data_IF_171351514667
#
_entry.id   IF_171351514667
#
_cell.length_a   1.000
_cell.length_b   1.000
_cell.length_c   1.000
_cell.angle_alpha   90.00
_cell.angle_beta   90.00
_cell.angle_gamma   90.00
#
_symmetry.space_group_name_H-M   'P 1'
#
loop_
_entity.id
_entity.type
_entity.pdbx_description
1 polymer ?
#
# COMPACT_ATOMS: atom_id res chain seq x y z
N UNK A 1 35.07 -28.14 34.75
CA UNK A 1 33.17 -28.20 34.68
C UNK A 1 32.63 -27.53 34.97
N UNK A 2 32.76 -27.02 36.86
CA UNK A 2 31.91 -26.29 37.58
C UNK A 2 31.86 -24.53 36.99
N UNK A 3 32.98 -24.20 36.19
CA UNK A 3 32.88 -22.80 35.99
C UNK A 3 32.50 -22.14 34.47
N UNK A 4 32.55 -23.74 33.59
CA UNK A 4 31.80 -23.54 32.43
C UNK A 4 30.51 -23.18 32.59
N UNK A 5 30.05 -24.35 33.69
CA UNK A 5 28.13 -24.34 33.16
C UNK A 5 27.99 -22.70 34.19
N UNK A 6 28.57 -22.15 34.81
CA UNK A 6 28.05 -20.98 35.51
C UNK A 6 28.26 -19.83 34.47
N UNK A 7 29.13 -19.81 33.53
CA UNK A 7 29.55 -18.61 32.47
C UNK A 7 28.62 -18.84 31.47
N UNK A 8 27.73 -19.93 31.11
CA UNK A 8 26.77 -20.39 30.10
C UNK A 8 25.03 -20.19 30.71
N UNK A 9 25.05 -20.45 31.90
CA UNK A 9 23.78 -19.81 32.52
C UNK A 9 23.71 -18.54 32.84
N UNK A 10 25.19 -17.53 32.91
CA UNK A 10 24.54 -15.92 33.37
C UNK A 10 25.01 -15.84 31.53
N UNK A 11 25.73 -16.36 30.46
CA UNK A 11 25.28 -15.63 29.44
C UNK A 11 23.93 -15.85 28.59
N UNK A 12 23.16 -17.09 29.03
CA UNK A 12 21.96 -17.08 28.36
C UNK A 12 20.70 -16.52 29.14
N UNK A 13 21.34 -16.08 31.00
CA UNK A 13 20.03 -14.91 31.20
C UNK A 13 20.16 -13.92 30.24
N UNK A 14 21.35 -12.88 30.42
CA UNK A 14 21.66 -12.42 29.48
C UNK A 14 21.06 -12.06 28.05
N UNK A 15 21.38 -13.10 27.30
CA UNK A 15 20.30 -12.92 25.98
C UNK A 15 19.17 -12.66 26.44
N UNK A 16 18.23 -13.49 27.09
CA UNK A 16 16.76 -13.50 27.95
C UNK A 16 16.47 -11.70 28.09
N UNK A 17 17.42 -11.10 29.29
CA UNK A 17 17.48 -9.92 29.24
C UNK A 17 16.95 -8.81 28.49
N UNK A 18 18.22 -9.09 27.35
CA UNK A 18 18.26 -8.41 26.23
C UNK A 18 17.20 -8.52 25.31
N UNK A 19 16.59 -9.91 25.01
CA UNK A 19 15.06 -9.69 24.32
C UNK A 19 14.17 -8.80 24.54
N UNK A 20 14.18 -9.21 26.27
CA UNK A 20 13.13 -8.16 26.89
C UNK A 20 13.26 -6.80 26.87
N UNK A 21 14.37 -6.25 26.92
CA UNK A 21 14.68 -4.71 26.27
C UNK A 21 14.46 -4.60 24.51
N UNK A 22 14.58 -5.53 24.03
CA UNK A 22 14.48 -5.68 22.42
C UNK A 22 12.66 -5.34 21.98
N UNK A 23 12.25 -5.91 22.70
CA UNK A 23 10.59 -5.90 23.12
C UNK A 23 10.25 -4.23 23.22
N UNK A 24 10.67 -4.22 24.26
CA UNK A 24 10.27 -2.66 25.28
C UNK A 24 10.95 -1.41 23.71
N UNK A 25 11.83 -1.49 23.21
CA UNK A 25 12.40 -0.74 22.00
C UNK A 25 11.66 -0.75 20.86
N UNK A 26 11.25 -1.94 20.56
CA UNK A 26 10.24 -1.93 19.38
C UNK A 26 8.75 -1.46 19.82
N UNK A 27 8.35 -1.32 21.15
CA UNK A 27 7.41 -0.62 21.28
C UNK A 27 7.41 0.71 21.28
N UNK A 28 8.19 1.33 22.00
CA UNK A 28 8.37 2.76 22.26
C UNK A 28 8.74 2.85 20.99
N UNK A 29 9.67 2.16 19.64
CA UNK A 29 9.75 3.21 18.19
C UNK A 29 8.59 2.73 17.40
N UNK A 30 7.54 1.61 17.62
CA UNK A 30 6.43 1.64 16.83
C UNK A 30 5.66 3.01 17.30
N UNK A 31 5.62 3.24 18.47
CA UNK A 31 4.84 4.28 18.94
C UNK A 31 4.97 5.84 18.51
N UNK A 32 6.22 5.96 18.41
CA UNK A 32 7.23 7.18 18.20
C UNK A 32 6.93 7.25 16.21
N UNK A 33 7.54 6.08 15.81
CA UNK A 33 7.21 6.54 14.58
C UNK A 33 6.24 6.15 13.66
N UNK A 34 4.87 5.10 14.12
CA UNK A 34 4.06 4.44 13.04
C UNK A 34 2.22 4.68 14.25
N UNK A 35 2.58 5.55 14.76
CA UNK A 35 1.35 5.59 15.71
C UNK A 35 0.23 5.62 15.50
N UNK A 36 -0.32 6.33 13.93
CA UNK A 36 -1.50 6.28 13.15
C UNK A 36 -1.54 5.38 11.75
N UNK A 37 -0.29 4.32 12.13
CA UNK A 37 -0.42 3.56 10.56
C UNK A 37 -1.49 2.58 10.99
N UNK A 38 -2.07 1.82 9.75
CA UNK A 38 -2.86 1.10 9.66
C UNK A 38 -2.36 -0.31 10.06
N UNK A 39 -2.89 -1.29 10.74
CA UNK A 39 -2.41 -2.38 11.37
C UNK A 39 -1.36 -2.25 12.67
N UNK A 40 -0.73 -1.28 12.48
CA UNK A 40 0.31 -0.91 13.70
C UNK A 40 -0.15 -1.75 15.42
N UNK A 41 -1.98 -1.57 15.80
CA UNK A 41 -2.15 -2.05 16.89
C UNK A 41 -2.03 -3.21 16.87
N UNK A 42 -2.43 -4.37 16.04
CA UNK A 42 -1.73 -5.91 15.77
C UNK A 42 -0.29 -5.71 15.30
N UNK A 43 0.72 -5.02 15.10
CA UNK A 43 2.00 -5.38 15.34
C UNK A 43 2.26 -5.17 16.98
N UNK A 44 1.91 -3.82 17.77
CA UNK A 44 2.22 -4.01 18.70
C UNK A 44 1.47 -5.23 20.11
N UNK A 45 0.25 -5.71 19.13
CA UNK A 45 -0.47 -7.04 19.93
C UNK A 45 0.60 -7.82 19.74
N UNK A 46 1.34 -8.38 18.63
CA UNK A 46 2.54 -9.23 18.67
C UNK A 46 3.50 -9.27 19.42
N UNK A 47 3.78 -7.87 19.47
CA UNK A 47 5.43 -7.59 20.20
C UNK A 47 4.72 -7.43 22.21
N UNK A 48 3.61 -7.35 22.77
CA UNK A 48 2.90 -7.80 23.74
C UNK A 48 2.81 -9.47 24.14
N UNK A 49 2.56 -10.06 23.17
CA UNK A 49 2.81 -11.58 23.41
C UNK A 49 4.13 -11.85 23.44
N UNK A 50 4.60 -11.48 22.77
CA UNK A 50 6.35 -11.82 22.50
C UNK A 50 7.04 -11.54 24.31
N UNK A 51 6.76 -10.26 24.54
CA UNK A 51 7.16 -9.93 25.70
C UNK A 51 6.13 -10.64 27.11
N UNK A 52 5.47 -11.10 27.04
CA UNK A 52 4.65 -12.31 28.18
C UNK A 52 5.28 -13.39 27.49
N UNK A 53 5.27 -13.94 26.50
CA UNK A 53 6.07 -15.39 26.36
C UNK A 53 7.85 -15.31 27.13
N UNK A 54 8.53 -14.61 27.08
CA UNK A 54 9.65 -14.02 27.12
C UNK A 54 9.30 -13.87 29.00
N UNK A 55 8.69 -12.89 29.29
CA UNK A 55 8.38 -12.83 30.88
C UNK A 55 8.63 -14.19 31.33
N UNK A 56 7.45 -15.01 30.96
CA UNK A 56 7.26 -16.66 31.53
C UNK A 56 8.41 -17.24 31.46
N UNK A 57 9.31 -17.10 31.00
CA UNK A 57 10.36 -17.71 30.94
C UNK A 57 12.08 -17.68 31.89
N UNK A 58 11.12 -16.95 32.85
CA UNK A 58 12.39 -16.33 33.69
C UNK A 58 13.29 -17.14 35.05
N UNK A 59 12.39 -18.24 35.68
CA UNK A 59 12.27 -19.12 36.39
C UNK A 59 12.37 -20.22 35.97
N UNK A 60 12.61 -20.99 34.43
CA UNK A 60 12.78 -21.72 33.74
C UNK A 60 14.44 -22.20 33.58
N UNK A 61 14.59 -24.15 34.34
CA UNK A 61 15.62 -24.28 34.23
C UNK A 61 16.21 -24.10 32.88
N UNK A 62 17.79 -23.53 33.25
CA UNK A 62 18.37 -23.48 31.75
C UNK A 62 18.37 -24.06 30.25
N UNK A 63 18.43 -25.48 30.84
CA UNK A 63 18.31 -26.12 29.39
C UNK A 63 16.72 -26.08 28.42
N UNK A 64 15.71 -25.84 29.57
CA UNK A 64 14.37 -25.45 28.72
C UNK A 64 14.34 -23.89 28.02
N UNK A 65 15.10 -22.71 29.41
CA UNK A 65 15.25 -21.76 28.64
C UNK A 65 16.35 -21.19 27.41
N UNK A 66 17.33 -22.31 27.04
CA UNK A 66 18.05 -22.11 25.99
C UNK A 66 17.39 -22.63 24.61
N UNK A 67 16.23 -23.25 25.05
CA UNK A 67 15.62 -24.48 23.67
C UNK A 67 14.12 -22.97 23.53
N UNK A 68 13.78 -22.70 24.59
CA UNK A 68 12.53 -21.73 24.40
C UNK A 68 13.01 -19.98 23.58
N UNK A 69 14.47 -19.61 23.87
CA UNK A 69 14.66 -18.52 23.36
C UNK A 69 15.34 -18.68 22.06
N UNK A 70 15.22 -20.18 21.70
CA UNK A 70 15.89 -20.18 20.31
C UNK A 70 14.39 -20.26 19.20
N UNK A 71 13.38 -20.27 20.15
CA UNK A 71 11.59 -20.06 19.25
C UNK A 71 11.29 -18.73 19.56
N UNK A 72 11.76 -17.56 20.14
CA UNK A 72 11.15 -16.18 20.48
C UNK A 72 11.08 -15.73 18.61
N UNK A 73 10.29 -15.17 18.51
CA UNK A 73 9.50 -14.40 17.51
C UNK A 73 10.53 -12.86 17.33
N UNK A 74 11.44 -12.82 18.20
CA UNK A 74 11.77 -11.12 18.20
C UNK A 74 12.41 -10.80 16.91
N UNK A 75 13.42 -11.95 16.40
CA UNK A 75 14.11 -12.03 14.92
C UNK A 75 12.95 -11.02 13.72
N UNK A 76 12.24 -11.59 13.96
CA UNK A 76 11.16 -11.37 13.07
C UNK A 76 10.46 -9.79 13.01
N UNK A 77 9.60 -9.67 14.32
CA UNK A 77 9.45 -8.50 14.98
C UNK A 77 10.20 -7.06 14.47
N UNK A 78 11.54 -7.54 15.01
CA UNK A 78 12.91 -6.48 14.55
C UNK A 78 12.68 -6.48 13.29
N UNK A 79 12.76 -7.45 12.24
CA UNK A 79 13.07 -7.31 10.88
C UNK A 79 11.68 -6.25 10.08
N UNK A 80 10.67 -7.07 10.77
CA UNK A 80 9.45 -6.29 10.09
C UNK A 80 9.15 -4.79 10.42
N UNK A 81 9.69 -3.88 11.23
CA UNK A 81 10.03 -2.80 11.72
C UNK A 81 11.16 -2.00 11.57
N UNK A 82 12.54 -2.72 11.11
CA UNK A 82 13.44 -2.65 10.22
C UNK A 82 13.35 -1.82 8.91
N UNK A 83 11.82 -2.72 8.19
CA UNK A 83 12.02 -2.94 6.78
C UNK A 83 10.56 -1.88 6.80
N UNK A 84 10.10 -1.72 7.53
CA UNK A 84 9.05 -0.48 8.01
C UNK A 84 9.48 0.78 8.07
N UNK A 85 10.92 1.07 8.62
CA UNK A 85 11.71 2.29 8.63
C UNK A 85 12.48 2.93 7.18
N UNK A 86 13.02 1.67 6.62
CA UNK A 86 13.69 1.72 5.34
C UNK A 86 12.86 2.44 4.08
N UNK A 87 11.53 2.04 4.34
CA UNK A 87 10.19 1.84 3.13
C UNK A 87 9.76 2.94 3.53
N UNK A 88 8.56 3.85 2.52
CA UNK A 88 7.12 4.57 2.91
C UNK A 88 6.31 3.55 3.71
N UNK A 89 6.37 3.14 5.22
CA UNK A 89 4.91 2.32 5.23
C UNK A 89 3.78 2.54 5.36
N UNK A 90 2.89 2.33 4.76
CA UNK A 90 1.64 2.39 4.82
C UNK A 90 0.83 1.86 5.39
N UNK A 91 0.73 0.08 5.75
CA UNK A 91 -0.17 -0.70 6.80
C UNK A 91 0.91 -1.70 6.82
N UNK A 92 0.81 -2.41 8.17
CA UNK A 92 1.11 -3.68 8.86
C UNK A 92 -0.36 -4.38 8.74
N UNK A 93 0.24 -5.91 8.18
CA UNK A 93 -0.42 -6.91 8.35
C UNK A 93 -1.95 -6.68 7.47
N UNK A 94 -1.77 -6.03 6.44
CA UNK A 94 -2.89 -5.83 5.51
C UNK A 94 -3.63 -7.19 5.06
N UNK A 95 -4.65 -7.56 5.40
CA UNK A 95 -5.57 -8.56 4.91
C UNK A 95 -6.56 -8.54 3.52
N UNK A 96 -5.62 -8.86 2.31
CA UNK A 96 -6.44 -8.70 1.17
C UNK A 96 -7.53 -9.77 0.65
N UNK A 97 -8.85 -9.73 0.38
CA UNK A 97 -9.59 -11.27 0.39
C UNK A 97 -9.80 -11.88 -1.56
N UNK A 98 -9.34 -12.98 -1.36
CA UNK A 98 -9.42 -13.88 -2.53
C UNK A 98 -10.79 -14.68 -3.20
N UNK A 99 -10.83 -14.01 -3.89
CA UNK A 99 -12.26 -14.53 -4.83
C UNK A 99 -12.78 -16.28 -4.01
N UNK A 100 -11.72 -17.07 -4.64
CA UNK A 100 -11.86 -18.91 -4.75
C UNK A 100 -11.63 -19.27 -3.04
N UNK A 101 -11.49 -18.05 -2.03
CA UNK A 101 -10.83 -18.85 -0.55
C UNK A 101 -11.54 -18.18 0.35
N UNK A 102 -12.02 -18.68 1.51
CA UNK A 102 -13.04 -18.28 2.42
C UNK A 102 -12.39 -17.43 3.17
N UNK A 103 -10.97 -17.21 3.50
CA UNK A 103 -10.27 -16.90 3.99
C UNK A 103 -9.05 -15.54 3.47
N UNK A 104 -9.52 -14.47 3.98
CA UNK A 104 -8.05 -13.35 3.36
C UNK A 104 -6.72 -14.01 3.78
N UNK A 105 -6.08 -13.19 3.02
CA UNK A 105 -4.71 -13.20 3.38
C UNK A 105 -4.18 -12.00 3.85
N UNK A 106 -3.41 -12.16 4.02
CA UNK A 106 -1.99 -10.96 5.08
C UNK A 106 -1.07 -10.93 4.38
N UNK A 107 -0.49 -9.63 3.96
CA UNK A 107 0.45 -8.88 3.26
C UNK A 107 1.44 -8.61 4.54
N UNK A 108 2.71 -9.13 5.27
CA UNK A 108 3.44 -8.04 6.21
C UNK A 108 3.15 -6.72 6.42
N UNK A 109 3.77 -6.27 5.19
CA UNK A 109 3.99 -4.69 5.37
C UNK A 109 3.46 -4.50 3.52
N UNK A 110 2.55 -3.14 3.68
CA UNK A 110 2.38 -2.31 2.61
C UNK A 110 3.52 -0.98 2.45
N UNK A 111 3.70 -0.61 1.65
CA UNK A 111 5.05 0.03 1.84
C UNK A 111 4.58 1.21 0.31
N UNK A 112 5.54 2.54 0.04
CA UNK A 112 5.94 3.46 -0.94
C UNK A 112 4.20 3.48 -1.69
N UNK A 113 3.23 4.23 -0.94
CA UNK A 113 2.05 4.43 -0.89
C UNK A 113 0.93 3.40 -1.15
N UNK A 114 1.72 1.84 -1.58
CA UNK A 114 0.72 0.79 -1.52
C UNK A 114 1.19 0.45 -2.80
N UNK A 115 2.68 0.41 -3.45
CA UNK A 115 2.81 0.41 -4.98
C UNK A 115 3.81 -0.94 -4.26
N UNK A 116 3.94 -1.11 -3.66
CA UNK A 116 5.21 -2.19 -2.99
C UNK A 116 4.21 -3.24 -1.63
N UNK A 117 4.50 -4.62 -1.85
CA UNK A 117 4.12 -5.56 -0.76
C UNK A 117 5.40 -6.26 -0.05
N UNK A 118 6.08 -6.25 0.85
CA UNK A 118 7.11 -6.94 1.33
C UNK A 118 6.44 -8.02 2.44
N UNK A 119 7.20 -9.52 1.96
CA UNK A 119 7.12 -10.06 2.97
C UNK A 119 8.25 -10.57 3.91
N UNK A 120 8.47 -10.30 5.43
CA UNK A 120 10.01 -10.25 6.10
C UNK A 120 9.73 -11.63 6.20
N UNK A 121 10.96 -12.69 5.62
CA UNK A 121 11.03 -13.83 6.66
C UNK A 121 12.87 -14.56 7.55
N UNK A 122 12.37 -14.65 8.42
CA UNK A 122 13.04 -14.52 9.64
C UNK A 122 13.67 -16.02 9.74
N UNK A 123 12.96 -16.97 8.78
CA UNK A 123 13.58 -18.72 8.52
C UNK A 123 15.28 -18.41 8.68
N UNK A 124 15.39 -19.70 9.46
CA UNK A 124 17.19 -19.92 9.05
C UNK A 124 17.67 -20.55 7.58
N UNK A 125 18.57 -20.18 7.08
CA UNK A 125 18.88 -20.35 5.86
C UNK A 125 19.06 -22.02 5.75
N UNK A 126 19.46 -22.95 6.83
CA UNK A 126 19.44 -24.49 6.64
C UNK A 126 17.92 -24.91 6.43
N UNK A 127 17.21 -24.23 7.31
CA UNK A 127 15.42 -24.76 7.03
C UNK A 127 14.88 -24.27 5.76
N UNK A 128 15.09 -23.30 5.26
CA UNK A 128 15.16 -22.95 3.43
C UNK A 128 15.54 -23.76 2.65
N UNK A 129 16.28 -24.19 2.92
CA UNK A 129 17.45 -25.07 1.91
C UNK A 129 16.39 -26.62 1.78
N UNK A 130 16.18 -27.01 3.44
CA UNK A 130 15.74 -27.99 3.67
C UNK A 130 13.96 -28.36 2.39
N UNK A 131 13.35 -27.32 3.18
CA UNK A 131 12.14 -26.93 2.84
C UNK A 131 12.16 -26.85 1.35
N UNK A 132 13.21 -26.31 0.89
CA UNK A 132 13.12 -26.03 -0.83
C UNK A 132 13.09 -27.49 -1.52
N UNK A 133 14.44 -28.15 -1.17
CA UNK A 133 14.42 -29.45 -1.38
C UNK A 133 13.50 -30.61 -1.43
N UNK A 134 12.04 -30.58 -0.47
CA UNK A 134 11.05 -31.17 -0.50
C UNK A 134 11.33 -32.09 1.07
N UNK A 135 12.60 -32.42 1.66
CA UNK A 135 13.48 -33.26 2.79
C UNK A 135 12.80 -32.51 3.44
N UNK A 136 12.39 -30.93 4.09
CA UNK A 136 11.81 -30.30 5.19
C UNK A 136 10.37 -31.27 5.24
N UNK A 137 10.23 -32.27 6.79
CA UNK A 137 8.97 -32.24 7.01
C UNK A 137 7.92 -31.21 7.24
N UNK A 138 8.02 -30.00 7.51
CA UNK A 138 7.51 -29.04 7.89
C UNK A 138 5.64 -29.02 7.43
N UNK A 139 5.28 -29.33 8.34
CA UNK A 139 3.70 -29.01 8.01
C UNK A 139 3.37 -27.78 7.63
N UNK A 140 4.11 -26.46 7.31
CA UNK A 140 4.26 -25.22 7.42
C UNK A 140 4.19 -25.16 5.66
N UNK A 141 3.28 -24.03 5.40
CA UNK A 141 3.68 -23.51 3.65
C UNK A 141 5.08 -23.17 3.13
N UNK A 142 5.27 -23.74 2.15
CA UNK A 142 6.78 -23.39 1.61
C UNK A 142 7.10 -21.55 1.22
N UNK A 143 8.05 -20.94 1.03
CA UNK A 143 8.48 -19.69 0.82
C UNK A 143 7.42 -20.00 -0.43
N UNK A 144 8.04 -20.49 -1.44
CA UNK A 144 7.31 -20.61 -2.71
C UNK A 144 6.09 -20.72 -2.95
N UNK A 145 5.25 -21.28 -2.12
CA UNK A 145 3.71 -21.21 -1.67
C UNK A 145 3.17 -19.83 -1.28
N UNK A 146 3.85 -19.46 -0.68
CA UNK A 146 3.82 -17.85 0.17
C UNK A 146 4.11 -16.41 -1.19
N UNK A 147 5.03 -17.20 -1.83
CA UNK A 147 5.12 -15.91 -3.08
C UNK A 147 4.05 -16.17 -3.94
N UNK A 148 3.87 -17.47 -4.45
CA UNK A 148 2.56 -17.67 -5.53
C UNK A 148 1.52 -16.64 -4.51
N UNK A 149 1.02 -17.03 -3.79
CA UNK A 149 -0.41 -16.41 -2.86
C UNK A 149 0.04 -14.95 -2.97
N UNK A 150 0.98 -13.78 -2.81
CA UNK A 150 1.58 -12.53 -3.09
C UNK A 150 0.78 -12.22 -4.27
N UNK A 151 1.90 -13.17 -4.81
CA UNK A 151 1.57 -13.12 -6.90
C UNK A 151 0.14 -12.76 -7.21
N UNK A 152 -1.03 -14.12 -6.66
CA UNK A 152 -2.24 -13.90 -7.07
C UNK A 152 -2.94 -12.91 -6.33
N UNK A 153 -2.54 -12.61 -4.79
CA UNK A 153 -3.54 -11.01 -4.18
C UNK A 153 -2.72 -9.61 -4.90
N UNK A 154 -1.64 -9.64 -5.61
CA UNK A 154 -1.44 -8.37 -6.26
C UNK A 154 -1.75 -8.61 -7.38
N UNK A 155 -1.93 -9.56 -8.19
CA UNK A 155 -2.99 -9.85 -9.68
C UNK A 155 -4.56 -8.83 -9.05
N UNK A 156 -4.82 -9.28 -8.10
CA UNK A 156 -6.27 -9.45 -7.62
C UNK A 156 -6.43 -7.87 -7.70
N UNK A 157 -6.01 -7.18 -6.50
CA UNK A 157 -5.61 -5.86 -6.12
C UNK A 157 -4.45 -5.00 -6.50
N UNK A 158 -4.94 -4.57 -7.68
CA UNK A 158 -3.85 -3.51 -8.34
C UNK A 158 -3.89 -2.39 -7.71
N UNK A 159 -2.59 -1.74 -7.69
CA UNK A 159 -2.46 0.11 -7.00
C UNK A 159 -2.75 0.33 -7.98
N UNK A 160 -3.78 1.69 -8.09
CA UNK A 160 -3.58 2.41 -9.39
C UNK A 160 -3.69 1.57 -10.53
N UNK A 161 -4.14 0.41 -10.47
CA UNK A 161 -4.47 -0.49 -12.47
C UNK A 161 -2.90 -1.04 -12.25
N UNK A 162 -2.05 -1.08 -11.28
CA UNK A 162 -0.65 -1.56 -11.51
C UNK A 162 -0.49 -2.74 -10.65
N UNK A 163 0.22 -3.70 -11.02
CA UNK A 163 0.43 -4.88 -9.40
C UNK A 163 1.23 -4.48 -9.17
N UNK A 164 1.05 -4.45 -7.63
CA UNK A 164 1.73 -4.12 -6.81
C UNK A 164 3.59 -5.33 -6.93
N UNK A 165 4.56 -4.26 -6.56
CA UNK A 165 6.02 -5.27 -6.69
C UNK A 165 5.67 -5.38 -5.23
N UNK A 166 6.47 -6.82 -5.62
CA UNK A 166 6.36 -8.28 -4.45
C UNK A 166 7.97 -8.34 -3.90
N UNK A 167 8.14 -7.88 -2.61
CA UNK A 167 9.43 -8.00 -1.84
C UNK A 167 9.48 -8.91 -1.08
N UNK A 168 10.37 -10.08 -1.04
CA UNK A 168 11.12 -10.80 -0.29
C UNK A 168 12.38 -10.64 0.35
N UNK A 169 12.25 -9.95 1.73
CA UNK A 169 13.50 -9.67 2.47
C UNK A 169 13.63 -10.92 3.63
N UNK A 170 14.75 -11.48 3.36
CA UNK A 170 15.41 -12.58 4.29
C UNK A 170 16.24 -12.01 5.51
N UNK A 171 15.71 -11.88 6.68
CA UNK A 171 16.45 -11.45 7.77
C UNK A 171 18.22 -12.33 7.80
N UNK A 172 18.22 -13.51 7.80
CA UNK A 172 19.55 -14.45 8.24
C UNK A 172 19.65 -14.77 6.93
N UNK A 173 19.65 -14.44 6.01
CA UNK A 173 20.23 -14.83 4.58
C UNK A 173 19.05 -15.57 3.71
N UNK A 174 19.46 -16.78 2.23
CA UNK A 174 18.66 -16.90 1.44
C UNK A 174 19.50 -18.17 0.66
N UNK A 175 19.23 -18.62 0.86
CA UNK A 175 19.91 -20.30 -0.45
C UNK A 175 19.73 -19.57 -1.84
N UNK A 176 21.06 -19.64 -2.48
CA UNK A 176 21.28 -18.98 -4.04
C UNK A 176 19.91 -19.45 -5.13
N UNK A 177 19.54 -20.89 -4.99
CA UNK A 177 18.60 -21.46 -6.09
C UNK A 177 17.54 -21.46 -5.48
N UNK A 178 17.23 -21.03 -4.10
CA UNK A 178 15.87 -20.36 -3.85
C UNK A 178 15.82 -19.09 -3.81
N UNK A 179 16.59 -18.16 -4.01
CA UNK A 179 16.67 -16.94 -4.32
C UNK A 179 16.35 -16.02 -5.93
N UNK A 180 17.14 -17.47 -7.06
CA UNK A 180 16.43 -17.94 -8.30
C UNK A 180 15.21 -17.60 -8.40
N UNK A 181 15.11 -18.90 -7.97
CA UNK A 181 13.45 -18.95 -7.95
C UNK A 181 12.53 -18.53 -7.92
N UNK A 182 12.66 -17.36 -7.00
CA UNK A 182 12.07 -16.73 -6.40
C UNK A 182 12.01 -15.15 -7.14
N UNK A 183 13.09 -14.73 -8.04
CA UNK A 183 13.85 -13.86 -8.69
C UNK A 183 12.49 -14.03 -10.35
N UNK A 184 12.87 -15.19 -10.49
CA UNK A 184 11.97 -15.93 -11.75
C UNK A 184 10.35 -15.68 -11.83
N UNK A 185 10.26 -15.63 -10.83
CA UNK A 185 8.39 -15.21 -10.69
C UNK A 185 8.31 -13.47 -10.44
N UNK A 186 9.23 -12.38 -11.11
CA UNK A 186 9.51 -11.36 -10.44
C UNK A 186 9.49 -10.83 -9.55
N UNK A 187 9.62 -11.52 -8.38
CA UNK A 187 9.64 -10.96 -6.94
C UNK A 187 11.36 -10.57 -6.65
N UNK A 188 11.12 -9.13 -6.17
CA UNK A 188 12.73 -8.52 -5.33
C UNK A 188 12.92 -9.24 -4.78
N UNK A 189 13.72 -9.75 -4.38
CA UNK A 189 14.32 -10.50 -2.92
C UNK A 189 16.28 -9.30 -2.22
N UNK A 190 15.71 -9.51 -1.19
CA UNK A 190 16.78 -9.10 -0.78
C UNK A 190 17.02 -9.70 0.97
N UNK A 191 18.02 -10.19 0.77
CA UNK A 191 18.86 -10.50 2.05
C UNK A 191 20.36 -10.98 1.26
N UNK A 192 21.14 -11.81 2.24
CA UNK A 192 22.67 -12.12 2.18
C UNK A 192 22.42 -13.39 1.57
N UNK A 193 23.00 -13.68 0.04
CA UNK A 193 23.24 -14.70 -0.87
C UNK A 193 24.00 -15.57 0.31
N UNK A 194 23.33 -17.34 0.43
CA UNK A 194 24.21 -18.30 0.82
C UNK A 194 24.06 -19.61 -0.42
N UNK A 195 25.66 -20.25 -0.59
CA UNK A 195 25.41 -21.55 -1.57
C UNK A 195 24.62 -22.51 -1.13
N UNK A 196 23.64 -23.22 -1.23
CA UNK A 196 22.85 -23.90 -0.76
C UNK A 196 23.37 -25.44 -0.45
N UNK A 197 24.78 -25.82 -0.99
CA UNK A 197 25.16 -26.72 -1.52
C UNK A 197 26.52 -26.88 0.16
N UNK A 198 26.90 -26.03 0.95
CA UNK A 198 26.46 -25.31 2.32
C UNK A 198 25.68 -26.42 3.53
N UNK A 199 24.45 -26.73 3.00
CA UNK A 199 23.32 -27.01 4.06
C UNK A 199 23.10 -28.43 3.06
N UNK A 200 22.47 -28.84 2.30
CA UNK A 200 22.24 -30.02 1.34
C UNK A 200 23.17 -30.75 0.30
N UNK A 201 23.03 -31.97 0.37
CA UNK A 201 23.96 -32.55 -1.07
C UNK A 201 22.29 -32.49 -2.09
N UNK A 202 22.63 -31.73 -2.77
CA UNK A 202 21.76 -31.70 -4.25
C UNK A 202 21.86 -33.01 -4.94
N UNK A 203 20.60 -33.72 -5.33
CA UNK A 203 20.30 -34.89 -5.80
C UNK A 203 20.93 -34.30 -7.49
N UNK A 204 21.96 -35.58 -7.99
CA UNK A 204 23.50 -35.29 -9.42
C UNK A 204 21.99 -35.00 -10.92
N UNK A 205 20.97 -35.17 -10.61
CA UNK A 205 19.85 -34.28 -11.52
C UNK A 205 19.23 -33.52 -11.25
N UNK A 206 19.71 -32.59 -10.11
CA UNK A 206 19.12 -31.20 -9.71
C UNK A 206 19.97 -29.91 -10.52
N UNK A 207 21.40 -30.54 -11.00
CA UNK A 207 22.27 -29.86 -12.36
C UNK A 207 21.81 -29.54 -13.62
N UNK A 208 20.79 -30.38 -13.80
CA UNK A 208 20.13 -30.64 -15.34
C UNK A 208 19.11 -30.33 -15.70
N UNK A 209 18.37 -29.57 -14.72
CA UNK A 209 17.20 -28.70 -14.92
C UNK A 209 17.36 -27.14 -15.05
N UNK A 210 18.52 -26.60 -14.81
CA UNK A 210 19.09 -25.23 -14.88
C UNK A 210 20.18 -24.92 -15.81
N UNK A 211 20.77 -25.93 -16.63
CA UNK A 211 21.90 -25.98 -17.13
C UNK A 211 21.88 -25.81 -18.64
N UNK A 212 20.65 -25.84 -19.37
CA UNK A 212 20.42 -25.68 -21.08
C UNK A 212 19.91 -24.14 -21.31
N UNK A 213 19.32 -22.91 -20.33
CA UNK A 213 19.21 -21.70 -20.73
C UNK A 213 20.23 -20.43 -20.04
N UNK A 214 21.09 -20.11 -20.84
CA UNK A 214 21.15 -18.59 -20.65
C UNK A 214 22.66 -18.57 -20.09
N UNK A 215 23.93 -19.13 -20.78
CA UNK A 215 25.36 -18.97 -20.32
C UNK A 215 25.28 -18.12 -22.21
N UNK A 216 24.82 -17.16 -22.62
CA UNK A 216 25.23 -16.27 -23.43
C UNK A 216 24.65 -14.89 -23.60
N UNK A 217 24.74 -13.99 -23.27
CA UNK A 217 24.77 -12.51 -23.03
C UNK A 217 25.41 -11.57 -22.04
N UNK A 218 26.55 -11.19 -22.61
CA UNK A 218 27.14 -10.33 -21.98
C UNK A 218 26.34 -9.00 -22.22
N UNK A 219 25.52 -8.49 -22.15
CA UNK A 219 24.35 -7.06 -22.16
C UNK A 219 25.06 -6.49 -20.71
N UNK A 220 25.61 -5.88 -21.25
CA UNK A 220 26.20 -4.81 -19.94
C UNK A 220 24.68 -3.89 -19.41
N UNK A 221 24.03 -3.97 -18.41
CA UNK A 221 23.08 -3.53 -18.00
C UNK A 221 23.72 -2.44 -17.05
N UNK A 222 23.69 -1.01 -18.06
CA UNK A 222 23.86 -0.08 -17.55
C UNK A 222 22.89 0.87 -16.00
N UNK A 223 23.71 0.80 -15.14
CA UNK A 223 23.16 1.56 -13.50
C UNK A 223 22.43 2.33 -13.97
N UNK A 224 21.18 2.10 -14.38
CA UNK A 224 20.01 2.53 -14.10
C UNK A 224 19.71 2.91 -12.54
N UNK A 225 20.29 3.98 -12.06
CA UNK A 225 19.80 4.89 -11.03
C UNK A 225 18.42 4.82 -10.66
N UNK A 226 18.61 4.40 -8.92
CA UNK A 226 17.31 4.03 -7.91
C UNK A 226 16.08 5.18 -8.77
N UNK A 227 14.61 4.90 -9.03
CA UNK A 227 13.95 5.12 -9.14
C UNK A 227 13.13 6.19 -7.76
N UNK A 228 13.13 7.31 -7.75
CA UNK A 228 12.96 8.04 -6.88
C UNK A 228 11.39 7.65 -6.43
N UNK A 229 10.98 8.03 -5.43
CA UNK A 229 9.88 7.58 -4.78
C UNK A 229 8.60 8.61 -5.02
N UNK A 230 8.26 8.65 -6.39
CA UNK A 230 6.95 9.63 -7.25
C UNK A 230 6.32 8.90 -8.33
N UNK A 231 7.23 7.79 -9.30
CA UNK A 231 6.03 7.77 -10.08
C UNK A 231 5.36 6.68 -10.31
N UNK A 232 4.39 6.55 -9.41
CA UNK A 232 3.12 5.45 -10.16
C UNK A 232 2.51 6.72 -11.15
N UNK A 233 2.69 6.82 -12.61
CA UNK A 233 2.86 7.29 -13.53
C UNK A 233 1.11 6.91 -13.84
N UNK A 234 0.37 7.99 -13.87
CA UNK A 234 -1.03 7.77 -13.84
C UNK A 234 -1.06 7.92 -15.28
N UNK A 235 -1.69 7.20 -16.25
CA UNK A 235 -1.37 8.00 -17.53
C UNK A 235 -2.97 8.43 -17.89
N UNK A 236 -4.06 8.24 -17.45
CA UNK A 236 -5.40 8.56 -17.14
C UNK A 236 -5.81 8.46 -16.07
N UNK A 237 -6.61 10.06 -16.06
CA UNK A 237 -7.68 10.69 -14.97
C UNK A 237 -8.82 11.01 -15.55
N UNK A 238 -10.27 10.30 -14.96
CA UNK A 238 -11.79 10.56 -14.79
C UNK A 238 -11.59 11.62 -13.69
N UNK A 239 -12.30 12.55 -14.32
CA UNK A 239 -12.80 13.23 -13.38
C UNK A 239 -13.93 13.20 -12.75
N UNK A 240 -14.55 13.24 -11.60
CA UNK A 240 -15.72 13.61 -11.28
C UNK A 240 -16.02 15.30 -11.05
N UNK A 241 -17.55 15.38 -11.43
CA UNK A 241 -18.35 16.26 -10.65
C UNK A 241 -17.69 17.48 -10.23
N UNK A 242 -17.35 16.78 -8.59
CA UNK A 242 -16.72 17.40 -7.49
C UNK A 242 -15.03 18.20 -8.06
N UNK A 243 -14.75 17.71 -9.09
CA UNK A 243 -13.04 17.80 -8.95
C UNK A 243 -13.54 18.96 -10.34
N UNK A 244 -14.11 18.82 -11.03
CA UNK A 244 -14.18 19.67 -12.41
C UNK A 244 -14.52 20.88 -11.38
N UNK A 245 -15.57 21.27 -10.44
CA UNK A 245 -15.70 22.61 -9.29
C UNK A 245 -14.86 22.58 -8.60
N UNK A 246 -13.77 21.96 -8.19
CA UNK A 246 -12.65 22.43 -7.99
C UNK A 246 -11.63 23.28 -8.46
N UNK A 247 -11.71 22.62 -9.76
CA UNK A 247 -11.22 23.19 -11.34
C UNK A 247 -11.09 24.35 -11.35
N UNK A 248 -13.14 24.78 -11.58
CA UNK A 248 -13.19 25.87 -12.00
C UNK A 248 -13.74 26.62 -11.24
N UNK A 249 -14.16 26.51 -9.96
CA UNK A 249 -14.59 27.37 -8.84
C UNK A 249 -13.97 28.72 -8.75
N UNK A 250 -14.53 30.11 -8.41
CA UNK A 250 -14.14 30.99 -8.10
C UNK A 250 -13.48 31.03 -6.64
N UNK A 251 -13.50 30.70 -6.01
CA UNK A 251 -13.08 30.02 -4.94
C UNK A 251 -12.01 29.62 -4.69
N UNK A 252 -10.87 28.70 -5.65
CA UNK A 252 -9.95 28.36 -5.82
C UNK A 252 -9.13 29.10 -6.59
N UNK A 253 -9.89 30.42 -7.21
CA UNK A 253 -9.44 31.58 -8.13
C UNK A 253 -9.08 32.74 -7.86
N UNK A 254 -8.18 34.03 -8.71
CA UNK A 254 -7.73 34.92 -7.76
C UNK A 254 -9.09 36.09 -7.37
N UNK A 255 -8.48 35.81 -5.61
CA UNK A 255 -9.04 37.05 -5.14
C UNK A 255 -10.60 35.74 -4.52
N UNK A 256 -11.40 34.96 -5.21
CA UNK A 256 -12.47 34.01 -4.69
C UNK A 256 -12.90 33.64 -3.34
N UNK A 257 -11.52 33.08 -2.91
CA UNK A 257 -11.95 32.83 -1.76
C UNK A 257 -11.36 34.17 -0.02
N UNK A 258 -11.17 35.54 -0.81
CA UNK A 258 -11.41 36.16 0.22
C UNK A 258 -12.61 36.97 0.20
N UNK A 259 -13.82 36.60 -1.18
CA UNK A 259 -14.81 37.34 -0.74
C UNK A 259 -16.16 36.53 0.44
N UNK A 260 -16.66 37.52 1.04
CA UNK A 260 -17.63 37.08 2.14
C UNK A 260 -18.90 36.66 1.08
N UNK A 261 -19.64 35.43 2.08
CA UNK A 261 -20.61 34.73 1.04
C UNK A 261 -21.61 34.61 1.96
N UNK A 262 -23.25 34.67 1.40
CA UNK A 262 -24.11 34.56 2.00
C UNK A 262 -24.54 33.15 3.00
N UNK A 263 -23.70 32.39 2.37
CA UNK A 263 -23.62 30.97 2.83
C UNK A 263 -22.74 30.70 3.97
N UNK A 264 -23.37 30.17 5.24
CA UNK A 264 -22.05 29.91 6.29
C UNK A 264 -21.06 28.51 5.18
N UNK A 265 -21.74 27.40 4.45
CA UNK A 265 -20.98 26.71 3.70
C UNK A 265 -19.50 26.71 3.40
N UNK A 266 -19.62 28.13 1.89
CA UNK A 266 -19.04 28.82 1.13
C UNK A 266 -18.21 29.54 2.13
N UNK A 267 -18.16 30.15 3.12
CA UNK A 267 -17.37 31.10 3.86
C UNK A 267 -16.32 29.78 4.75
N UNK A 268 -17.31 28.78 5.37
CA UNK A 268 -16.36 27.42 5.64
C UNK A 268 -15.42 27.00 4.57
N UNK A 269 -15.85 26.59 3.29
CA UNK A 269 -15.16 26.58 2.31
C UNK A 269 -14.12 27.50 1.92
N UNK A 270 -13.88 28.93 1.61
CA UNK A 270 -12.96 29.97 1.44
C UNK A 270 -12.05 29.98 2.61
N UNK A 271 -12.52 29.85 4.09
CA UNK A 271 -11.55 29.53 5.17
C UNK A 271 -10.49 28.45 4.86
N UNK A 272 -11.26 27.17 4.45
CA UNK A 272 -10.45 25.97 4.18
C UNK A 272 -9.55 26.49 2.93
N UNK A 273 -9.48 27.42 1.66
CA UNK A 273 -9.14 27.25 0.53
C UNK A 273 -7.98 28.15 1.01
N UNK A 274 -8.03 29.41 1.64
CA UNK A 274 -7.06 30.23 2.24
C UNK A 274 -6.04 29.57 3.10
N UNK A 275 -6.48 28.41 3.80
CA UNK A 275 -5.33 27.51 4.84
C UNK A 275 -4.94 26.48 3.77
N UNK A 276 -5.65 26.12 3.18
CA UNK A 276 -5.49 24.92 2.50
C UNK A 276 -5.66 24.79 0.93
N UNK A 277 -5.09 25.24 -0.33
CA UNK A 277 -5.43 25.43 -1.05
C UNK A 277 -5.78 24.37 -1.94
N UNK A 278 -6.60 23.96 -2.85
CA UNK A 278 -6.93 22.88 -3.52
C UNK A 278 -6.15 22.83 -4.81
N UNK A 279 -6.08 23.77 -5.87
CA UNK A 279 -6.12 24.02 -6.71
C UNK A 279 -4.11 22.96 -7.27
N UNK A 280 -2.84 23.73 -6.22
CA UNK A 280 -2.09 23.32 -6.68
C UNK A 280 -1.39 21.68 -6.75
N UNK A 281 -1.83 21.00 -5.64
CA UNK A 281 -1.97 19.73 -5.81
C UNK A 281 -2.87 18.82 -7.05
N UNK A 282 -4.16 19.37 -6.87
CA UNK A 282 -5.02 19.17 -8.34
C UNK A 282 -4.14 18.97 -9.61
N UNK A 283 -3.67 20.53 -10.02
CA UNK A 283 -3.17 20.50 -11.13
C UNK A 283 -1.69 20.01 -11.26
N UNK A 284 -1.32 18.98 -9.88
CA UNK A 284 0.31 19.06 -10.03
C UNK A 284 -0.36 17.00 -10.12
N UNK A 285 -1.63 16.61 -10.08
CA UNK A 285 -2.16 15.46 -10.04
C UNK A 285 -2.59 14.62 -11.41
N UNK A 286 -2.90 16.49 -12.25
CA UNK A 286 -3.44 15.54 -13.83
C UNK A 286 -2.39 16.08 -14.72
N UNK A 287 -1.06 16.89 -14.24
CA UNK A 287 -0.31 17.47 -15.89
C UNK A 287 0.33 16.37 -16.28
N UNK A 288 -0.19 16.51 -17.52
CA UNK A 288 0.52 15.36 -18.61
C UNK A 288 -0.10 14.17 -18.47
N UNK A 289 -1.32 13.79 -17.70
CA UNK A 289 -2.12 12.64 -18.10
C UNK A 289 -3.31 13.03 -19.10
N UNK A 290 -3.98 11.86 -19.57
CA UNK A 290 -4.68 12.24 -20.36
C UNK A 290 -6.07 12.48 -19.53
N UNK A 291 -7.13 13.28 -19.70
CA UNK A 291 -7.81 13.72 -18.82
C UNK A 291 -8.84 12.75 -19.91
N UNK A 292 -10.34 12.32 -19.23
CA UNK A 292 -11.62 12.01 -19.42
C UNK A 292 -12.29 12.17 -18.34
N UNK A 293 -13.84 12.24 -18.64
CA UNK A 293 -15.21 12.36 -18.09
C UNK A 293 -16.20 11.69 -18.62
N UNK A 294 -16.60 10.80 -17.74
CA UNK A 294 -17.93 10.02 -18.37
C UNK A 294 -19.30 10.70 -18.59
N UNK A 295 -19.90 10.32 -19.25
CA UNK A 295 -21.27 11.12 -19.73
C UNK A 295 -22.18 11.54 -18.45
N UNK A 296 -22.17 10.94 -17.83
CA UNK A 296 -23.10 10.94 -16.25
C UNK A 296 -22.56 11.81 -15.54
N UNK A 297 -21.21 12.39 -15.77
CA UNK A 297 -21.08 13.28 -14.57
C UNK A 297 -20.67 14.28 -15.45
N UNK A 298 -20.00 14.68 -17.07
CA UNK A 298 -20.58 15.50 -17.67
C UNK A 298 -21.54 16.25 -18.16
N UNK A 299 -22.72 15.48 -18.31
CA UNK A 299 -24.20 16.06 -18.07
C UNK A 299 -24.50 16.55 -16.92
N UNK A 300 -24.14 16.15 -15.69
CA UNK A 300 -24.57 16.48 -14.63
C UNK A 300 -23.87 18.40 -14.12
N UNK A 301 -22.38 17.85 -14.93
CA UNK A 301 -21.65 19.55 -14.73
C UNK A 301 -22.43 20.37 -15.22
N UNK A 302 -23.07 19.81 -16.44
CA UNK A 302 -23.60 20.97 -17.63
C UNK A 302 -24.81 21.68 -17.16
N UNK A 303 -25.51 20.81 -16.78
CA UNK A 303 -26.41 21.32 -15.61
C UNK A 303 -27.07 21.98 -14.53
N UNK A 304 -25.57 21.72 -13.84
CA UNK A 304 -24.99 23.03 -12.57
C UNK A 304 -24.46 23.83 -13.54
N UNK A 305 -23.59 24.18 -14.35
CA UNK A 305 -23.35 25.07 -14.61
C UNK A 305 -24.43 26.09 -15.34
N UNK A 306 -25.46 25.29 -16.13
CA UNK A 306 -26.87 26.70 -16.37
C UNK A 306 -27.47 26.63 -15.51
N UNK A 307 -27.32 26.49 -14.42
CA UNK A 307 -28.26 26.97 -12.88
C UNK A 307 -27.16 27.85 -12.22
N UNK A 308 -26.15 27.92 -11.82
CA UNK A 308 -25.43 28.49 -10.52
C UNK A 308 -24.05 28.69 -11.06
N UNK A 309 -23.53 28.49 -12.13
CA UNK A 309 -22.16 28.96 -12.50
C UNK A 309 -21.97 30.64 -12.67
N UNK A 310 -21.16 31.37 -12.15
CA UNK A 310 -20.57 32.62 -13.02
C UNK A 310 -20.25 32.75 -13.91
N UNK A 311 -19.95 33.87 -14.79
CA UNK A 311 -19.37 34.01 -15.93
C UNK A 311 -17.99 33.56 -16.20
N UNK A 312 -16.92 33.90 -15.05
CA UNK A 312 -16.18 33.46 -15.42
C UNK A 312 -15.54 31.61 -14.65
N UNK A 313 -16.95 31.40 -13.99
CA UNK A 313 -16.95 29.73 -13.82
C UNK A 313 -17.04 29.43 -14.97
N UNK A 314 -18.08 29.90 -16.19
CA UNK A 314 -18.32 29.16 -17.14
C UNK A 314 -16.78 29.27 -18.63
N UNK A 315 -16.19 30.13 -18.12
CA UNK A 315 -15.18 30.51 -19.33
C UNK A 315 -14.12 29.23 -18.67
N UNK A 316 -14.21 29.36 -17.25
CA UNK A 316 -12.80 28.00 -17.06
C UNK A 316 -13.47 26.79 -17.41
N UNK A 317 -14.82 26.46 -17.32
CA UNK A 317 -15.46 25.41 -17.72
C UNK A 317 -15.24 24.99 -19.25
N UNK A 318 -15.67 25.99 -19.70
CA UNK A 318 -14.98 25.69 -21.96
C UNK A 318 -13.81 25.72 -21.80
N UNK A 319 -12.53 25.75 -21.11
CA UNK A 319 -11.24 25.79 -21.59
C UNK A 319 -10.81 24.37 -20.37
N UNK A 320 -11.36 24.06 -19.31
CA UNK A 320 -11.31 22.81 -19.07
C UNK A 320 -11.93 21.97 -19.84
N UNK A 321 -13.26 21.74 -20.54
CA UNK A 321 -13.62 20.47 -21.54
C UNK A 321 -12.94 20.50 -23.22
N UNK A 322 -12.31 21.63 -23.42
CA UNK A 322 -10.92 21.50 -24.47
C UNK A 322 -10.30 19.94 -24.30
N UNK A 323 -9.94 20.01 -23.35
CA UNK A 323 -8.56 19.28 -22.96
C UNK A 323 -9.05 17.97 -22.56
N UNK A 324 -10.77 18.17 -22.03
CA UNK A 324 -11.27 16.76 -21.35
C UNK A 324 -11.88 15.52 -22.53
N UNK A 325 -11.69 14.59 -22.83
CA UNK A 325 -12.43 13.37 -23.61
C UNK A 325 -13.34 12.95 -23.14
N UNK A 326 -14.74 13.11 -23.43
CA UNK A 326 -15.85 12.69 -22.76
C UNK A 326 -16.25 11.35 -23.62
N UNK A 327 -16.31 10.55 -22.81
CA UNK A 327 -16.13 8.85 -22.72
C UNK A 327 -17.68 8.52 -22.21
N UNK A 328 -18.27 7.23 -22.86
CA UNK A 328 -19.65 6.90 -23.07
C UNK A 328 -19.54 6.07 -21.25
N UNK A 329 -20.56 6.11 -20.69
CA UNK A 329 -20.96 5.21 -19.22
C UNK A 329 -20.96 3.66 -19.07
N UNK A 330 -19.46 3.52 -18.67
CA UNK A 330 -19.28 1.87 -18.41
C UNK A 330 -18.92 1.64 -16.65
N UNK A 331 -19.63 0.57 -16.77
CA UNK A 331 -19.64 0.21 -15.09
C UNK A 331 -18.64 -1.66 -15.20
N UNK A 332 -17.62 -0.80 -14.53
CA UNK A 332 -17.29 -2.44 -14.18
C UNK A 332 -17.45 -3.61 -13.29
N UNK A 333 -17.28 -4.85 -13.90
CA UNK A 333 -17.22 -5.96 -13.57
C UNK A 333 -17.63 -5.79 -11.59
N UNK A 334 -16.07 -5.27 -11.50
CA UNK A 334 -16.91 -5.11 -9.56
C UNK A 334 -17.56 -4.17 -9.03
N UNK A 335 -17.55 -3.09 -10.16
CA UNK A 335 -18.51 -1.74 -9.59
C UNK A 335 -19.61 -2.18 -9.49
N UNK A 336 -20.11 -2.99 -10.58
CA UNK A 336 -21.46 -3.87 -10.90
C UNK A 336 -21.82 -3.91 -9.31
N UNK A 337 -21.47 -5.06 -8.66
CA UNK A 337 -21.15 -6.00 -7.37
C UNK A 337 -21.56 -5.05 -6.29
N UNK A 338 -21.40 -3.42 -6.43
CA UNK A 338 -21.70 -2.47 -5.28
C UNK A 338 -23.53 -2.40 -4.97
N UNK A 339 -23.75 -2.27 -3.93
CA UNK A 339 -24.61 -2.34 -3.33
C UNK A 339 -25.43 -0.97 -3.60
N UNK A 340 -26.19 -0.32 -3.44
CA UNK A 340 -26.61 0.85 -3.22
C UNK A 340 -27.56 1.07 -1.46
N UNK A 341 -26.89 2.36 -1.37
CA UNK A 341 -26.58 2.70 -0.03
C UNK A 341 -27.47 4.09 0.08
N UNK A 342 -27.50 5.16 1.08
CA UNK A 342 -27.45 6.16 1.52
C UNK A 342 -26.27 7.07 1.39
N UNK A 343 -24.85 6.36 0.98
CA UNK A 343 -23.54 6.76 0.60
C UNK A 343 -22.97 6.51 -0.49
N UNK A 344 -23.57 5.39 -1.30
CA UNK A 344 -23.15 5.27 -2.76
C UNK A 344 -24.67 5.09 -3.30
N UNK A 345 -24.59 5.99 -4.28
CA UNK A 345 -25.88 6.40 -5.04
C UNK A 345 -25.45 6.10 -6.59
N UNK A 346 -26.18 5.63 -7.54
CA UNK A 346 -26.15 5.37 -8.88
C UNK A 346 -25.38 5.98 -9.20
N UNK A 347 -25.51 7.32 -9.75
CA UNK A 347 -24.60 8.22 -10.04
C UNK A 347 -23.21 7.90 -9.98
N UNK A 348 -22.65 8.43 -8.42
CA UNK A 348 -21.28 7.78 -8.15
C UNK A 348 -20.86 6.33 -8.53
N UNK A 349 -22.04 5.42 -8.46
CA UNK A 349 -21.47 3.93 -8.97
C UNK A 349 -21.12 4.18 -10.80
N UNK A 350 -21.87 4.96 -11.63
CA UNK A 350 -21.32 4.95 -12.24
C UNK A 350 -20.39 5.54 -12.47
N UNK A 351 -19.85 6.78 -12.17
CA UNK A 351 -18.90 7.85 -12.51
C UNK A 351 -17.56 6.92 -11.76
N UNK A 352 -17.55 6.54 -11.00
CA UNK A 352 -16.34 5.76 -10.11
C UNK A 352 -16.33 4.34 -11.59
N UNK A 353 -17.15 3.58 -11.53
CA UNK A 353 -17.27 2.52 -12.28
C UNK A 353 -16.79 2.75 -14.11
N UNK A 354 -16.92 4.17 -14.23
CA UNK A 354 -16.26 4.31 -15.29
C UNK A 354 -14.83 4.16 -15.91
N UNK A 355 -14.92 5.33 -14.58
CA UNK A 355 -12.61 5.50 -14.30
C UNK A 355 -12.34 4.46 -13.85
N UNK A 356 -13.08 3.03 -13.15
CA UNK A 356 -12.04 2.03 -12.72
C UNK A 356 -12.33 1.10 -14.41
N UNK A 357 -13.25 1.04 -15.11
CA UNK A 357 -13.76 0.30 -16.45
C UNK A 357 -12.74 0.87 -17.40
N UNK A 358 -12.02 2.05 -17.74
CA UNK A 358 -10.94 2.72 -18.63
C UNK A 358 -9.47 2.80 -17.88
N UNK A 359 -9.53 2.10 -16.73
CA UNK A 359 -8.15 2.39 -15.82
C UNK A 359 -7.47 3.78 -15.34
N UNK A 360 -8.76 4.63 -15.29
CA UNK A 360 -8.07 5.69 -15.26
C UNK A 360 -8.82 6.49 -13.71
N UNK A 361 -7.73 6.92 -12.97
CA UNK A 361 -7.77 7.56 -11.66
C UNK A 361 -8.80 8.21 -11.33
N UNK A 362 -9.68 7.95 -10.91
CA UNK A 362 -10.78 9.11 -10.39
C UNK A 362 -10.12 9.94 -9.50
N UNK A 363 -10.37 10.99 -9.98
CA UNK A 363 -10.04 12.63 -9.14
C UNK A 363 -11.19 12.73 -8.33
N UNK A 364 -11.55 12.94 -6.67
CA UNK A 364 -12.89 13.40 -6.73
C UNK A 364 -12.34 14.07 -5.22
N UNK A 365 -13.34 14.77 -4.77
CA UNK A 365 -13.95 15.18 -3.03
C UNK A 365 -14.90 14.04 -2.62
N UNK A 366 -15.51 13.36 -2.99
CA UNK A 366 -16.49 12.12 -2.52
C UNK A 366 -15.93 11.18 -1.62
N UNK A 367 -15.49 12.14 -0.34
CA UNK A 367 -14.86 10.85 0.13
C UNK A 367 -16.13 9.75 1.26
N UNK A 368 -17.08 9.91 1.24
CA UNK A 368 -17.65 8.94 1.85
C UNK A 368 -18.45 8.00 0.82
N UNK A 369 -18.55 7.89 -0.22
CA UNK A 369 -18.72 7.31 -1.51
C UNK A 369 -17.19 6.29 -1.24
N UNK A 370 -16.08 6.77 -1.20
CA UNK A 370 -14.77 5.83 -1.39
C UNK A 370 -15.03 5.08 -0.32
N UNK A 371 -15.12 5.15 1.18
CA UNK A 371 -15.19 4.99 2.42
C UNK A 371 -16.28 3.92 2.13
N UNK A 372 -17.52 3.81 1.60
CA UNK A 372 -18.55 3.15 1.63
C UNK A 372 -18.10 1.51 0.81
N UNK A 373 -17.67 2.31 -0.26
CA UNK A 373 -17.39 1.14 -1.33
C UNK A 373 -16.08 0.30 -0.56
N UNK A 374 -15.13 0.80 0.35
CA UNK A 374 -14.60 0.00 0.86
C UNK A 374 -14.99 -0.85 1.88
N UNK A 375 -15.89 -0.50 2.40
CA UNK A 375 -16.52 -0.95 3.22
C UNK A 375 -17.64 -2.47 2.42
N UNK A 376 -17.22 -2.26 0.97
CA UNK A 376 -17.96 -3.75 0.80
C UNK A 376 -16.98 -3.98 0.00
N UNK A 377 -15.54 -4.08 0.48
CA UNK A 377 -14.47 -5.01 0.07
C UNK A 377 -14.56 -4.66 -1.41
N UNK A 378 -14.69 -3.29 -2.17
CA UNK A 378 -14.71 -2.65 -3.34
C UNK A 378 -13.29 -1.59 -3.00
N UNK A 379 -12.12 -1.45 -3.36
CA UNK A 379 -11.59 -0.41 -3.54
C UNK A 379 -10.76 0.40 -4.90
N UNK A 380 -11.80 1.53 -5.19
CA UNK A 380 -11.41 2.19 -6.18
C UNK A 380 -10.37 3.21 -6.51
N UNK A 381 -9.15 3.05 -7.65
CA UNK A 381 -7.92 4.32 -7.68
C UNK A 381 -8.31 5.61 -7.84
N UNK A 382 -8.51 6.19 -6.50
CA UNK A 382 -8.86 7.23 -6.50
C UNK A 382 -7.79 8.10 -5.93
N UNK A 383 -7.68 9.69 -6.70
CA UNK A 383 -7.28 10.58 -5.55
C UNK A 383 -8.21 11.57 -4.82
N UNK A 384 -8.11 11.62 -3.89
CA UNK A 384 -9.02 12.34 -2.84
C UNK A 384 -8.63 13.69 -2.49
N UNK A 385 -9.84 14.71 -2.87
CA UNK A 385 -9.46 16.12 -2.46
C UNK A 385 -10.89 16.87 -1.46
N UNK A 386 -10.13 17.86 -1.11
CA UNK A 386 -11.34 19.04 -0.29
C UNK A 386 -12.41 19.29 -1.33
N UNK A 387 -13.41 19.57 -0.72
CA UNK A 387 -14.45 19.73 -2.01
C UNK A 387 -14.43 21.23 -2.19
N UNK A 388 -14.89 22.07 -2.97
CA UNK A 388 -14.84 23.41 -3.54
C UNK A 388 -15.91 23.41 -4.57
N UNK A 389 -17.46 24.31 -3.76
CA UNK A 389 -18.20 24.67 -4.76
C UNK A 389 -18.56 25.61 -5.50
N UNK A 390 -19.05 25.96 -6.82
CA UNK A 390 -18.99 27.27 -7.25
C UNK A 390 -19.88 27.94 -6.26
N UNK A 391 -19.17 29.28 -6.56
CA UNK A 391 -19.49 30.10 -5.55
C UNK A 391 -19.79 31.96 -6.37
N UNK A 392 -19.07 31.72 -7.72
CA UNK A 392 -19.35 33.40 -8.30
C UNK A 392 -20.72 34.01 -8.10
N UNK A 393 -21.64 33.15 -8.28
CA UNK A 393 -23.02 34.12 -8.48
C UNK A 393 -23.46 34.65 -6.85
N UNK A 394 -22.66 34.17 -5.90
CA UNK A 394 -22.94 33.66 -3.95
C UNK A 394 -22.13 35.13 -3.55
N UNK A 395 -21.48 35.56 -4.66
CA UNK A 395 -20.39 36.78 -4.29
C UNK A 395 -20.93 38.11 -3.69
N UNK A 396 -20.51 38.33 -2.22
CA UNK A 396 -21.06 39.85 -1.70
C UNK A 396 -19.60 40.50 -2.50
N UNK A 397 -20.59 41.77 -3.06
CA UNK A 397 -19.30 43.18 -3.77
C UNK A 397 -19.42 43.77 -2.25
N UNK A 398 -17.49 43.77 -2.01
CA UNK A 398 -17.09 44.83 -0.67
C UNK A 398 -17.83 46.22 -1.52
N UNK A 399 -18.40 46.15 -2.03
CA UNK A 399 -19.35 47.73 -2.06
C UNK A 399 -20.53 48.02 -0.97
N UNK A 400 -20.24 48.56 -0.31
CA UNK A 400 -20.13 49.43 0.55
C UNK A 400 -19.94 49.23 2.08
#
# INVERSE_FOLDING_TARGET
MFFESCSIAEDLKQIWRNKIHDVESLLLEADISFSDMEGISKYKKKLKTEMRFLTALKDLPISELKKYLETSNITHLQGLLNVAKRHSCCAFYKSFAVPQRKLKREVDLVVDGGAKWVKVISRNVRGLAMDFIGAGGSANRSIIEQAQDYIEMAQIHPYFFKMPKIIFEFVHGIPDLLQHKLESFGIEVIGDMVDINKFVKLPIDFSAYDSDDIYDSTASFSEEKCLNANDCIVHTVNLDISTVFALISSLTHKNGANYNYTSRLLNAQAALERKKPVLPPLLKAIKGVKLIICRTAYDAVQSILSTVAGPKEIIRAKELFEKVEIVEDKLSERAARLKLSDRISQRSKIIFGSGDYYKAVTVTANRHFVCAAAHQDIHFAVFVHESRALSEQKQLDLRN
#
